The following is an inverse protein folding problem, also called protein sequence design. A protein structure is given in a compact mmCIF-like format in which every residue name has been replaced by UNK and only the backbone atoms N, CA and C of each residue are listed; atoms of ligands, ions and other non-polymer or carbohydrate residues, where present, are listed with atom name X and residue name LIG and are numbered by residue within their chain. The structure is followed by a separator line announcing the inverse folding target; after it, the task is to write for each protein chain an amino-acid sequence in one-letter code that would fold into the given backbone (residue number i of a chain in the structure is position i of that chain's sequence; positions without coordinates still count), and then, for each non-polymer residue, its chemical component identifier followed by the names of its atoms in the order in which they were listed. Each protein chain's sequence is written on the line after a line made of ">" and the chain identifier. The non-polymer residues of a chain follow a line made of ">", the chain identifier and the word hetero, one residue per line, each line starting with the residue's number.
data_IF_323996975137
#
_entry.id   IF_323996975137
#
_cell.length_a   1.000
_cell.length_b   1.000
_cell.length_c   1.000
_cell.angle_alpha   90.00
_cell.angle_beta   90.00
_cell.angle_gamma   90.00
#
_symmetry.space_group_name_H-M   'P 1'
#
loop_
_entity.id
_entity.type
_entity.pdbx_description
1 polymer ?
#
# COMPACT_ATOMS: atom_id res chain seq x y z
N UNK A 1 -29.86 -1.12 10.23
CA UNK A 1 -29.23 -1.10 8.47
C UNK A 1 -28.06 -0.55 8.25
N UNK A 2 -26.99 -1.24 7.97
CA UNK A 2 -26.09 0.01 8.42
C UNK A 2 -26.09 0.72 6.99
N UNK A 3 -25.58 1.95 6.96
CA UNK A 3 -25.63 2.72 5.70
C UNK A 3 -24.62 2.92 5.35
N UNK A 4 -24.08 2.46 3.79
CA UNK A 4 -22.76 3.07 3.03
C UNK A 4 -22.57 4.38 3.44
N UNK A 5 -21.32 5.11 3.85
CA UNK A 5 -20.61 6.30 4.10
C UNK A 5 -19.67 6.36 3.03
N UNK A 6 -18.94 7.40 2.53
CA UNK A 6 -17.68 7.84 1.69
C UNK A 6 -17.29 8.96 1.89
N UNK A 7 -16.23 9.61 1.98
CA UNK A 7 -15.62 10.66 1.83
C UNK A 7 -14.24 10.52 1.18
N UNK A 8 -14.56 11.27 -0.23
CA UNK A 8 -13.61 11.45 -1.16
C UNK A 8 -13.07 12.50 -1.09
N UNK A 9 -11.98 13.14 -1.27
CA UNK A 9 -11.12 14.14 -1.64
C UNK A 9 -10.60 14.28 -3.02
N UNK A 10 -10.30 15.11 -3.54
CA UNK A 10 -9.96 15.82 -4.98
C UNK A 10 -9.10 16.41 -4.75
N UNK A 11 -7.69 17.02 -4.86
CA UNK A 11 -7.78 18.10 -4.48
C UNK A 11 -7.99 18.94 -3.54
N UNK A 12 -8.53 20.48 -3.35
CA UNK A 12 -9.54 21.26 -2.72
C UNK A 12 -10.83 20.64 -2.54
N UNK A 13 -11.35 20.01 -3.19
CA UNK A 13 -12.77 19.39 -3.55
C UNK A 13 -12.66 18.03 -2.67
N UNK A 14 -14.06 17.88 -2.08
CA UNK A 14 -14.48 16.78 -1.24
C UNK A 14 -15.65 16.72 -1.75
N UNK A 15 -16.31 15.59 -1.65
CA UNK A 15 -17.92 14.97 -1.61
C UNK A 15 -18.10 13.68 -1.13
N UNK A 16 -19.27 13.11 -0.54
CA UNK A 16 -19.65 11.72 -0.04
C UNK A 16 -20.71 10.96 -0.52
N UNK A 17 -20.75 11.31 -2.02
CA UNK A 17 -21.55 10.42 -2.77
C UNK A 17 -21.33 10.17 -4.03
N UNK A 18 -20.77 9.03 -4.48
CA UNK A 18 -20.56 8.81 -5.55
C UNK A 18 -21.20 7.04 -6.64
N UNK A 19 -21.16 7.22 -7.84
CA UNK A 19 -21.81 5.90 -8.47
C UNK A 19 -21.16 4.52 -8.15
N UNK A 20 -19.31 4.88 -8.10
CA UNK A 20 -18.94 3.59 -8.23
C UNK A 20 -17.49 4.15 -8.36
N UNK A 21 -17.38 3.37 -6.91
CA UNK A 21 -15.26 3.64 -6.77
C UNK A 21 -14.77 1.90 -6.78
N UNK A 22 -13.99 1.59 -7.38
CA UNK A 22 -12.90 0.15 -7.65
C UNK A 22 -11.82 0.62 -7.44
N UNK A 23 -10.89 0.75 -6.07
CA UNK A 23 -9.90 0.21 -6.12
C UNK A 23 -8.77 -1.05 -6.14
N UNK A 24 -7.66 -1.38 -6.30
CA UNK A 24 -6.83 -2.75 -6.83
C UNK A 24 -5.30 -1.86 -6.26
N UNK A 25 -5.04 -3.27 -5.49
CA UNK A 25 -3.81 -2.74 -4.71
C UNK A 25 -3.55 -4.31 -4.63
N UNK A 26 -2.18 -4.82 -4.41
CA UNK A 26 -1.50 -5.64 -4.33
C UNK A 26 0.05 -5.63 -3.86
N UNK A 27 0.86 -6.43 -2.81
CA UNK A 27 2.34 -6.51 -2.99
C UNK A 27 2.69 -6.92 -3.95
N UNK A 28 2.12 -7.58 -5.23
CA UNK A 28 3.18 -7.73 -5.92
C UNK A 28 2.80 -6.50 -7.32
N UNK A 29 2.51 -5.61 -7.02
CA UNK A 29 2.56 -4.19 -7.62
C UNK A 29 2.58 -2.87 -6.85
N UNK A 30 3.83 -1.94 -7.06
CA UNK A 30 4.20 -0.70 -6.76
C UNK A 30 2.79 0.08 -6.96
N UNK A 31 1.94 -0.29 -8.81
CA UNK A 31 1.14 0.71 -9.00
C UNK A 31 -0.71 0.30 -7.91
N UNK A 32 -0.65 0.99 -7.07
CA UNK A 32 -2.09 0.95 -7.11
C UNK A 32 -2.68 1.90 -7.99
N UNK A 33 -4.19 1.17 -7.90
CA UNK A 33 -4.81 2.00 -9.11
C UNK A 33 -6.54 2.13 -8.31
N UNK A 34 -6.57 3.26 -8.27
CA UNK A 34 -8.56 3.59 -8.02
C UNK A 34 -9.10 4.15 -9.45
N UNK A 35 -10.12 3.83 -9.49
CA UNK A 35 -11.12 4.64 -10.66
C UNK A 35 -12.70 4.91 -9.63
N UNK A 36 -12.57 6.45 -9.81
CA UNK A 36 -14.13 6.96 -9.20
C UNK A 36 -15.23 7.40 -10.44
N UNK A 37 -16.34 6.79 -10.62
CA UNK A 37 -17.40 7.37 -11.10
C UNK A 37 -18.22 8.43 -10.51
N UNK A 38 -18.96 9.75 -10.96
CA UNK A 38 -19.34 10.71 -10.45
C UNK A 38 -20.50 10.77 -10.87
N UNK A 39 -21.62 10.57 -10.13
CA UNK A 39 -22.77 10.84 -10.84
C UNK A 39 -22.83 12.55 -11.42
N UNK A 40 -24.00 12.48 -12.57
CA UNK A 40 -24.12 13.80 -13.24
C UNK A 40 -24.10 14.78 -12.73
N UNK A 41 -24.98 15.10 -11.44
CA UNK A 41 -24.87 15.88 -10.74
C UNK A 41 -24.04 15.80 -9.67
N UNK A 42 -23.13 15.85 -9.09
CA UNK A 42 -21.87 15.97 -7.73
C UNK A 42 -22.10 17.07 -7.21
N UNK A 43 -22.59 17.13 -5.91
CA UNK A 43 -22.08 18.42 -5.25
C UNK A 43 -20.89 18.40 -4.54
N UNK A 44 -19.97 18.90 -5.08
CA UNK A 44 -19.02 19.09 -4.79
C UNK A 44 -18.46 20.35 -3.38
N UNK A 45 -18.07 20.37 -2.49
CA UNK A 45 -17.67 21.47 -1.44
C UNK A 45 -16.31 21.72 -1.43
N UNK A 46 -15.64 23.17 -1.82
CA UNK A 46 -14.40 23.40 -1.19
C UNK A 46 -13.97 23.52 0.29
N UNK A 47 -12.78 22.74 0.31
CA UNK A 47 -11.93 23.04 1.78
C UNK A 47 -11.48 24.35 1.63
N UNK A 48 -11.68 24.82 3.28
CA UNK A 48 -11.18 26.11 3.71
C UNK A 48 -12.00 27.22 3.38
N UNK A 49 -13.49 26.93 3.35
CA UNK A 49 -14.54 27.75 3.56
C UNK A 49 -15.20 27.38 4.83
N UNK A 50 -15.30 28.12 6.00
CA UNK A 50 -16.05 27.28 6.92
C UNK A 50 -17.38 27.61 6.17
N UNK A 51 -18.49 26.77 6.09
CA UNK A 51 -19.48 26.39 6.02
C UNK A 51 -20.01 26.43 7.41
N UNK A 52 -19.46 26.72 8.36
CA UNK A 52 -20.28 26.88 9.54
C UNK A 52 -21.74 28.31 9.31
N UNK A 53 -22.71 27.54 9.48
CA UNK A 53 -23.57 28.76 9.56
C UNK A 53 -23.16 29.28 10.62
N UNK A 54 -22.44 29.96 11.03
CA UNK A 54 -21.97 31.12 11.90
C UNK A 54 -23.42 32.23 11.53
N UNK A 55 -25.11 31.37 11.45
CA UNK A 55 -25.69 32.55 11.77
C UNK A 55 -26.17 33.28 12.72
N UNK A 56 -25.61 33.57 13.84
CA UNK A 56 -25.10 33.79 15.04
C UNK A 56 -24.53 34.86 15.43
N UNK A 57 -24.29 36.55 15.29
CA UNK A 57 -23.44 36.84 15.78
C UNK A 57 -24.33 37.47 16.98
N UNK A 58 -23.44 37.78 18.31
CA UNK A 58 -24.48 38.04 19.64
C UNK A 58 -24.43 39.53 19.20
N UNK A 59 -25.72 40.34 19.11
CA UNK A 59 -25.94 41.56 19.02
C UNK A 59 -25.88 42.34 20.30
N UNK A 60 -25.17 43.07 20.12
CA UNK A 60 -25.26 43.99 21.95
C UNK A 60 -26.72 44.44 22.18
N UNK A 61 -26.88 44.32 23.17
CA UNK A 61 -28.62 44.49 23.83
C UNK A 61 -29.63 43.61 23.45
N UNK A 62 -30.31 43.04 24.09
CA UNK A 62 -31.16 42.64 24.85
C UNK A 62 -32.57 42.23 23.97
N UNK A 63 -32.97 41.37 24.58
CA UNK A 63 -34.03 40.84 25.01
C UNK A 63 -35.09 39.78 23.60
N UNK A 64 -35.99 40.63 22.26
CA UNK A 64 -36.47 40.00 21.99
C UNK A 64 -35.96 39.79 20.42
N UNK A 65 -35.33 38.49 20.05
CA UNK A 65 -34.83 37.93 18.89
C UNK A 65 -35.67 37.20 17.57
N UNK A 66 -36.29 38.23 17.05
CA UNK A 66 -36.68 38.29 15.16
C UNK A 66 -35.79 37.95 14.38
N UNK A 67 -34.62 37.27 14.13
CA UNK A 67 -34.16 37.25 13.47
C UNK A 67 -35.01 37.72 11.89
N UNK A 68 -34.32 38.37 10.98
CA UNK A 68 -34.17 38.89 9.34
C UNK A 68 -33.56 38.60 8.59
N UNK A 69 -33.02 37.97 8.20
CA UNK A 69 -32.68 37.39 7.24
C UNK A 69 -32.70 38.49 5.99
N UNK A 70 -31.81 39.26 5.77
CA UNK A 70 -30.82 40.09 4.16
C UNK A 70 -31.18 39.61 3.33
N UNK A 71 -31.98 39.56 1.97
CA UNK A 71 -31.36 39.53 0.55
C UNK A 71 -30.18 39.27 0.39
N UNK A 72 -29.18 40.00 0.34
CA UNK A 72 -28.07 39.76 -0.40
C UNK A 72 -27.23 38.50 0.55
N UNK A 73 -27.54 37.79 1.95
CA UNK A 73 -27.09 37.29 2.33
C UNK A 73 -26.81 35.69 1.76
N UNK A 74 -28.10 35.44 0.71
CA UNK A 74 -29.07 35.11 0.31
C UNK A 74 -27.91 34.33 -1.19
N UNK A 75 -27.10 35.67 -1.84
CA UNK A 75 -26.51 35.22 -2.81
C UNK A 75 -25.17 34.55 -2.81
N UNK A 76 -24.79 34.30 -1.98
CA UNK A 76 -23.73 33.13 -2.06
C UNK A 76 -23.51 31.86 -1.44
N UNK A 77 -25.19 31.68 -0.77
CA UNK A 77 -25.16 30.22 -0.60
C UNK A 77 -26.26 29.41 -1.39
N UNK A 78 -25.86 28.39 -1.95
CA UNK A 78 -26.26 27.33 -2.85
C UNK A 78 -26.32 27.61 -4.48
N UNK A 79 -25.40 28.74 -5.06
CA UNK A 79 -25.46 28.51 -6.23
C UNK A 79 -24.90 26.88 -7.09
N UNK A 80 -26.23 26.01 -7.26
CA UNK A 80 -26.04 24.99 -8.07
C UNK A 80 -25.09 25.21 -9.66
N UNK A 81 -24.04 25.54 -9.86
CA UNK A 81 -23.90 25.87 -10.86
C UNK A 81 -23.86 24.29 -11.46
N UNK A 82 -24.04 24.24 -12.45
CA UNK A 82 -24.14 22.72 -13.59
C UNK A 82 -23.25 22.87 -14.47
N UNK A 83 -21.98 23.12 -14.03
CA UNK A 83 -20.55 22.52 -14.08
C UNK A 83 -20.12 22.05 -14.58
N UNK A 84 -19.74 21.01 -15.42
CA UNK A 84 -19.39 19.90 -16.15
C UNK A 84 -18.49 19.35 -14.59
N UNK A 85 -18.71 18.05 -14.22
CA UNK A 85 -18.15 17.55 -12.63
C UNK A 85 -16.52 17.41 -13.13
N UNK A 86 -16.34 17.01 -14.26
CA UNK A 86 -15.02 16.54 -14.91
C UNK A 86 -14.29 17.54 -14.78
N UNK A 87 -14.25 19.28 -14.38
CA UNK A 87 -13.83 20.97 -14.95
C UNK A 87 -13.05 20.83 -13.64
N UNK A 88 -13.99 20.63 -12.50
CA UNK A 88 -13.17 20.58 -10.95
C UNK A 88 -11.79 20.16 -10.74
N UNK A 89 -11.46 19.20 -11.89
CA UNK A 89 -10.29 18.08 -11.01
C UNK A 89 -9.28 18.32 -12.19
N UNK A 90 -8.27 18.31 -11.73
CA UNK A 90 -6.79 18.02 -13.11
C UNK A 90 -5.93 16.97 -12.79
N UNK A 91 -5.31 16.62 -13.61
CA UNK A 91 -4.05 15.49 -13.66
C UNK A 91 -3.18 15.95 -12.71
N UNK A 92 -2.70 14.85 -11.15
CA UNK A 92 -1.97 15.26 -10.45
C UNK A 92 -2.43 15.57 -9.15
N UNK A 93 -3.72 15.73 -8.92
CA UNK A 93 -4.38 16.19 -8.09
C UNK A 93 -4.45 15.21 -7.05
N UNK A 94 -4.03 15.94 -5.95
CA UNK A 94 -3.75 14.61 -4.54
C UNK A 94 -5.51 13.87 -4.46
N UNK A 95 -5.24 12.66 -4.15
CA UNK A 95 -6.86 11.96 -4.05
C UNK A 95 -6.60 10.96 -3.11
N UNK A 96 -7.72 11.23 -1.69
CA UNK A 96 -7.83 9.84 -0.67
C UNK A 96 -9.22 9.78 -0.86
N UNK A 97 -9.08 8.17 -0.76
CA UNK A 97 -11.12 7.98 -0.35
C UNK A 97 -10.93 7.16 0.55
N UNK A 98 -11.97 7.82 1.31
CA UNK A 98 -12.21 7.16 2.72
C UNK A 98 -13.76 6.41 2.61
N UNK A 99 -13.65 5.07 2.42
CA UNK A 99 -14.84 4.25 2.72
C UNK A 99 -15.31 3.88 4.09
N UNK A 100 -16.83 2.90 3.76
CA UNK A 100 -17.03 2.89 5.34
C UNK A 100 -18.81 2.30 5.69
N UNK A 101 -18.75 2.09 6.72
CA UNK A 101 -20.33 2.04 7.05
C UNK A 101 -20.81 2.91 8.37
N UNK A 102 -21.99 3.60 8.38
CA UNK A 102 -22.36 4.50 9.26
C UNK A 102 -21.60 5.81 9.78
N UNK A 103 -20.74 6.67 8.75
CA UNK A 103 -19.79 7.31 9.10
C UNK A 103 -18.18 6.86 9.87
N UNK A 104 -18.25 5.65 9.74
CA UNK A 104 -17.19 4.61 10.45
C UNK A 104 -16.26 4.52 8.88
N UNK A 105 -15.14 5.52 8.87
CA UNK A 105 -14.37 5.59 7.38
C UNK A 105 -13.03 4.95 7.59
N UNK A 106 -12.74 4.25 6.73
CA UNK A 106 -11.30 3.64 6.23
C UNK A 106 -10.83 3.83 4.86
N UNK A 107 -9.37 4.93 4.85
CA UNK A 107 -8.53 4.74 4.08
C UNK A 107 -7.99 3.97 2.55
N UNK A 108 -9.02 4.04 2.09
CA UNK A 108 -8.39 2.58 0.73
C UNK A 108 -8.11 2.81 -0.28
N UNK A 109 -7.94 4.73 -0.07
CA UNK A 109 -6.69 4.59 -0.87
C UNK A 109 -6.12 5.65 -1.35
N UNK A 110 -5.15 5.82 -1.21
CA UNK A 110 -4.41 7.50 -1.42
C UNK A 110 -3.24 7.61 -2.44
N UNK A 111 -3.59 8.57 -3.21
CA UNK A 111 -2.66 8.67 -4.74
C UNK A 111 -2.83 9.90 -5.51
N UNK A 112 -3.00 9.84 -7.14
CA UNK A 112 -3.38 10.93 -7.40
C UNK A 112 -4.20 10.89 -8.78
N UNK A 113 -4.65 11.67 -9.62
CA UNK A 113 -5.43 12.25 -10.34
C UNK A 113 -4.30 11.58 -11.50
N UNK A 114 -4.87 10.26 -12.43
CA UNK A 114 -4.33 9.67 -13.92
C UNK A 114 -4.20 10.44 -14.67
N UNK A 115 -5.81 10.46 -14.83
CA UNK A 115 -6.45 10.96 -16.19
C UNK A 115 -8.13 10.68 -15.39
N UNK A 116 -8.51 12.09 -16.57
CA UNK A 116 -10.26 12.36 -16.47
C UNK A 116 -10.68 12.23 -17.49
N UNK A 117 -11.55 11.79 -17.77
CA UNK A 117 -12.35 10.81 -18.44
C UNK A 117 -13.92 11.87 -18.44
N UNK A 118 -14.28 12.61 -19.70
CA UNK A 118 -14.99 13.19 -19.63
C UNK A 118 -16.62 12.57 -20.17
N UNK A 119 -16.85 11.37 -19.71
CA UNK A 119 -17.52 10.55 -19.84
C UNK A 119 -18.72 11.13 -19.15
N UNK A 120 -20.49 10.41 -19.12
CA UNK A 120 -21.08 10.35 -18.94
C UNK A 120 -21.73 9.18 -17.83
N UNK A 121 -21.48 8.82 -16.45
CA UNK A 121 -21.19 9.46 -15.36
C UNK A 121 -19.06 9.83 -15.89
N UNK A 122 -18.96 10.77 -15.27
CA UNK A 122 -17.72 11.26 -15.21
C UNK A 122 -16.35 10.40 -14.65
N UNK A 123 -15.42 9.69 -15.06
CA UNK A 123 -15.15 8.77 -14.63
C UNK A 123 -13.26 9.54 -14.30
N UNK A 124 -12.45 9.16 -13.21
CA UNK A 124 -11.63 9.48 -13.20
C UNK A 124 -10.76 8.56 -12.76
N UNK A 125 -9.77 8.23 -12.99
CA UNK A 125 -8.66 7.34 -13.22
C UNK A 125 -7.50 7.92 -12.10
N UNK A 126 -7.44 7.33 -11.20
CA UNK A 126 -6.07 7.20 -10.35
C UNK A 126 -5.46 6.24 -10.19
N UNK A 127 -3.89 6.85 -9.65
CA UNK A 127 -3.02 5.76 -9.40
C UNK A 127 -2.18 6.24 -7.87
N UNK A 128 -1.99 5.45 -7.70
CA UNK A 128 -0.90 5.49 -5.82
C UNK A 128 0.34 6.57 -5.95
N UNK A 129 1.36 6.33 -5.36
CA UNK A 129 2.04 7.23 -5.30
C UNK A 129 3.75 7.14 -6.14
N UNK A 130 3.65 5.95 -7.60
CA UNK A 130 4.54 5.66 -8.43
C UNK A 130 3.81 6.48 -9.61
N UNK A 131 2.96 7.70 -9.57
CA UNK A 131 2.27 8.25 -10.24
C UNK A 131 3.43 9.07 -10.42
N UNK A 132 4.60 9.34 -9.49
CA UNK A 132 5.22 10.74 -9.28
C UNK A 132 6.44 10.59 -9.69
N UNK A 133 6.54 9.53 -10.41
CA UNK A 133 7.96 8.52 -10.41
C UNK A 133 7.90 8.57 -12.14
N UNK A 134 6.73 8.05 -12.97
CA UNK A 134 6.44 8.30 -14.48
C UNK A 134 6.79 8.91 -15.24
N UNK A 135 7.04 10.27 -15.03
CA UNK A 135 7.80 11.49 -15.60
C UNK A 135 9.38 11.79 -15.16
N UNK A 136 9.44 10.60 -14.22
CA UNK A 136 10.76 11.49 -13.93
C UNK A 136 11.83 10.76 -14.38
N UNK A 137 12.64 11.20 -15.43
CA UNK A 137 13.40 10.21 -16.36
C UNK A 137 15.30 10.42 -15.01
N UNK A 138 15.43 8.98 -15.08
CA UNK A 138 16.83 8.85 -14.25
C UNK A 138 18.02 8.20 -14.98
N UNK A 139 18.86 9.07 -14.75
CA UNK A 139 20.22 8.58 -15.66
C UNK A 139 21.36 8.84 -14.45
N UNK A 140 22.02 7.80 -14.41
CA UNK A 140 22.96 7.61 -13.09
C UNK A 140 23.59 6.19 -13.47
N UNK A 141 24.88 6.23 -12.88
CA UNK A 141 25.67 4.95 -12.76
C UNK A 141 26.11 4.70 -10.75
N UNK A 142 25.58 4.09 -10.71
CA UNK A 142 26.15 3.62 -8.96
C UNK A 142 27.78 2.85 -9.26
N UNK A 143 28.12 2.95 -7.70
CA UNK A 143 29.30 2.08 -7.68
C UNK A 143 29.16 1.01 -7.57
N UNK A 144 29.97 0.05 -8.05
CA UNK A 144 30.01 -1.48 -7.90
C UNK A 144 30.27 -1.88 -6.61
N UNK A 145 30.02 -3.06 -6.43
CA UNK A 145 30.40 -3.91 -5.01
C UNK A 145 31.69 -3.97 -4.82
N UNK A 146 32.43 -4.13 -6.12
CA UNK A 146 33.70 -4.52 -6.37
C UNK A 146 35.01 -3.49 -6.02
N UNK A 147 34.42 -2.12 -6.67
CA UNK A 147 34.66 -0.82 -6.06
C UNK A 147 34.99 -0.67 -5.02
N UNK A 148 33.86 -0.94 -3.81
CA UNK A 148 34.30 -0.93 -2.56
C UNK A 148 35.04 -2.07 -1.57
N UNK A 149 34.82 -2.72 -2.36
CA UNK A 149 35.98 -4.25 -2.04
C UNK A 149 37.45 -3.55 -1.84
N UNK A 150 37.71 -3.27 -2.83
CA UNK A 150 39.22 -2.18 -3.30
C UNK A 150 39.07 -1.00 -2.62
N UNK A 151 38.35 -0.39 -2.60
CA UNK A 151 38.13 0.75 -1.29
C UNK A 151 39.07 0.67 -0.39
N UNK A 152 37.65 -0.17 0.61
CA UNK A 152 37.79 -0.90 2.23
C UNK A 152 39.39 -1.40 2.36
N UNK A 153 40.42 -2.18 1.04
CA UNK A 153 41.55 -2.28 1.97
C UNK A 153 42.36 -1.40 1.70
N UNK A 154 42.31 -0.27 1.16
CA UNK A 154 43.12 1.11 0.98
C UNK A 154 43.17 1.92 2.44
N UNK A 155 41.45 2.45 2.90
CA UNK A 155 41.22 3.18 4.11
C UNK A 155 40.73 2.13 5.02
N UNK A 156 41.18 1.22 5.80
CA UNK A 156 40.60 0.29 6.99
C UNK A 156 39.88 0.98 8.01
N UNK A 157 40.25 2.21 8.26
CA UNK A 157 39.63 3.50 9.01
C UNK A 157 38.64 4.03 8.90
N UNK A 158 38.38 4.24 7.62
CA UNK A 158 37.16 5.06 6.90
C UNK A 158 35.91 4.28 6.76
N UNK A 159 34.76 4.40 7.43
CA UNK A 159 33.58 3.56 7.65
C UNK A 159 32.76 3.33 6.72
N UNK A 160 32.83 4.69 5.70
CA UNK A 160 31.91 4.71 4.88
C UNK A 160 32.41 4.80 3.15
N UNK A 161 32.19 3.12 2.06
CA UNK A 161 32.43 2.94 1.26
C UNK A 161 31.52 3.50 0.65
N UNK A 162 31.52 3.70 -0.87
CA UNK A 162 30.00 4.15 -1.70
C UNK A 162 29.45 2.77 -2.32
N UNK A 163 28.94 2.57 -1.24
CA UNK A 163 28.64 0.92 -1.18
C UNK A 163 26.71 0.76 -1.96
N UNK A 164 26.63 1.05 -3.07
CA UNK A 164 25.23 0.57 -3.88
C UNK A 164 24.13 -0.09 -2.92
N UNK A 165 23.68 0.11 -1.95
CA UNK A 165 22.04 -0.33 -1.53
C UNK A 165 20.89 -0.71 -1.92
N UNK A 166 19.86 -1.56 -1.80
CA UNK A 166 18.57 -1.52 -2.66
C UNK A 166 17.61 0.33 -1.76
N UNK A 167 17.99 0.53 -0.81
CA UNK A 167 17.77 2.28 0.23
C UNK A 167 18.41 2.77 -1.03
N UNK A 168 20.01 3.09 -1.19
CA UNK A 168 20.32 4.14 -1.70
C UNK A 168 19.58 4.43 -3.24
N UNK A 169 19.50 3.52 -4.37
CA UNK A 169 18.68 3.71 -4.93
C UNK A 169 17.37 4.26 -5.47
N UNK A 170 16.48 3.20 -3.93
CA UNK A 170 15.73 3.87 -3.84
C UNK A 170 15.35 5.95 -3.26
N UNK A 171 16.50 5.87 -2.38
CA UNK A 171 16.65 7.01 -1.98
C UNK A 171 17.03 8.45 -3.40
N UNK A 172 17.62 7.96 -4.31
CA UNK A 172 18.07 8.61 -5.28
C UNK A 172 16.90 8.60 -6.07
N UNK A 173 16.08 7.55 -6.34
CA UNK A 173 14.73 7.53 -7.44
C UNK A 173 13.68 8.04 -6.90
N UNK A 174 13.67 8.47 -5.25
CA UNK A 174 12.65 9.34 -4.20
C UNK A 174 12.64 10.49 -4.41
N UNK A 175 13.76 11.39 -4.70
CA UNK A 175 14.29 12.45 -4.62
C UNK A 175 13.24 13.83 -5.75
N UNK A 176 12.93 14.51 -4.76
CA UNK A 176 11.62 15.70 -5.15
C UNK A 176 10.56 15.22 -5.19
N UNK A 177 9.74 13.89 -4.96
CA UNK A 177 8.23 12.98 -4.42
C UNK A 177 8.08 13.39 -3.21
N UNK A 178 6.83 13.05 -2.52
CA UNK A 178 6.41 12.72 -1.34
C UNK A 178 6.43 11.34 -1.01
N UNK A 179 7.06 10.24 -1.66
CA UNK A 179 7.61 9.38 -1.13
C UNK A 179 8.85 9.07 -0.01
N UNK A 180 8.42 8.44 0.80
CA UNK A 180 8.95 7.95 1.90
C UNK A 180 9.69 6.53 2.12
N UNK A 181 10.72 6.05 2.09
CA UNK A 181 10.69 4.70 2.19
C UNK A 181 10.41 4.29 4.17
N UNK A 182 10.06 2.77 3.70
CA UNK A 182 10.42 2.01 5.28
C UNK A 182 11.69 1.83 5.99
N UNK A 183 11.12 1.83 6.95
CA UNK A 183 12.41 1.79 7.90
C UNK A 183 13.00 0.30 7.65
N UNK A 184 11.80 -0.87 7.82
CA UNK A 184 12.22 -2.09 7.55
C UNK A 184 12.62 -2.56 6.10
N UNK A 185 12.93 -1.84 4.84
CA UNK A 185 13.90 -1.96 4.39
C UNK A 185 15.30 -2.59 4.38
N UNK A 186 15.44 -3.96 4.30
CA UNK A 186 16.94 -4.53 4.71
C UNK A 186 17.96 -3.55 3.58
N UNK A 187 19.16 -4.06 4.85
CA UNK A 187 20.15 -3.34 4.01
C UNK A 187 20.78 -4.31 2.83
N UNK A 188 20.68 -4.22 1.38
CA UNK A 188 20.74 -5.37 0.61
C UNK A 188 21.22 -4.65 -0.40
N UNK A 189 23.13 -5.29 -0.35
CA UNK A 189 23.70 -4.48 -1.51
C UNK A 189 23.65 -5.24 -2.59
N UNK A 190 23.71 -4.05 -4.05
CA UNK A 190 24.10 -4.12 -5.62
C UNK A 190 24.97 -4.63 -5.61
N UNK A 191 25.41 -5.59 -6.33
CA UNK A 191 26.18 -5.83 -7.45
C UNK A 191 26.88 -4.49 -8.42
N UNK A 192 25.85 -4.17 -9.08
CA UNK A 192 25.96 -3.22 -9.45
C UNK A 192 24.66 -2.80 -10.28
N UNK A 193 24.62 -1.10 -10.55
CA UNK A 193 23.18 -0.68 -10.93
C UNK A 193 23.49 0.56 -11.93
N UNK A 194 22.73 0.43 -12.86
CA UNK A 194 22.96 2.03 -13.46
C UNK A 194 21.31 2.08 -14.18
N UNK A 195 21.09 3.31 -14.49
CA UNK A 195 20.06 4.00 -14.92
C UNK A 195 20.64 5.08 -16.51
N UNK A 196 19.86 4.74 -17.22
CA UNK A 196 20.39 5.50 -18.77
C UNK A 196 19.12 5.70 -19.16
N UNK A 197 18.61 7.01 -19.18
CA UNK A 197 17.05 7.36 -19.24
C UNK A 197 15.76 6.55 -18.97
N UNK A 198 16.03 5.66 -18.13
CA UNK A 198 14.45 4.63 -17.75
C UNK A 198 13.74 5.95 -16.73
N UNK A 199 12.34 5.84 -16.74
CA UNK A 199 11.76 6.59 -16.15
C UNK A 199 11.32 6.24 -14.48
N UNK A 200 11.43 6.91 -13.59
CA UNK A 200 10.86 6.43 -11.97
C UNK A 200 10.20 4.97 -11.72
N UNK A 201 9.10 4.96 -12.47
CA UNK A 201 8.70 4.04 -12.58
C UNK A 201 9.32 1.96 -13.41
N UNK A 202 10.64 2.53 -14.30
CA UNK A 202 11.08 1.72 -15.02
C UNK A 202 12.35 1.19 -14.24
N UNK A 203 12.52 2.11 -13.61
CA UNK A 203 14.12 2.14 -12.64
C UNK A 203 13.25 1.25 -11.13
N UNK A 204 12.06 1.56 -11.35
CA UNK A 204 11.79 0.38 -9.98
C UNK A 204 11.52 -0.69 -10.04
N UNK A 205 10.73 -1.56 -11.63
CA UNK A 205 10.76 -2.52 -12.35
C UNK A 205 12.12 -3.39 -12.91
N UNK A 206 13.23 -2.22 -12.97
CA UNK A 206 14.43 -2.88 -13.48
C UNK A 206 15.32 -3.13 -11.66
N UNK A 207 14.90 -2.18 -10.88
CA UNK A 207 14.99 -2.63 -9.66
C UNK A 207 14.56 -4.25 -8.78
N UNK A 208 13.67 -4.03 -9.23
CA UNK A 208 12.30 -5.36 -8.83
C UNK A 208 13.34 -6.64 -9.26
N UNK A 209 13.34 -6.40 -10.43
CA UNK A 209 14.13 -7.45 -11.14
C UNK A 209 15.42 -7.72 -11.12
N UNK A 210 16.18 -6.90 -10.65
CA UNK A 210 17.85 -6.87 -10.97
C UNK A 210 18.20 -7.66 -9.33
N UNK A 211 17.60 -6.97 -8.21
CA UNK A 211 17.83 -7.61 -7.05
C UNK A 211 16.87 -8.26 -6.38
N UNK A 212 15.80 -8.62 -7.29
CA UNK A 212 14.63 -9.37 -7.10
C UNK A 212 14.13 -9.28 -6.10
N UNK A 213 13.66 -8.29 -5.88
CA UNK A 213 13.08 -7.78 -4.39
C UNK A 213 11.42 -7.51 -4.42
N UNK A 214 10.53 -7.81 -3.77
CA UNK A 214 9.24 -7.30 -3.53
C UNK A 214 9.10 -5.80 -3.59
N UNK A 215 8.72 -4.89 -4.58
CA UNK A 215 8.24 -3.23 -4.26
C UNK A 215 6.90 -3.13 -4.14
N UNK A 216 6.61 -2.62 -3.34
CA UNK A 216 4.95 -2.12 -3.28
C UNK A 216 4.75 -0.89 -2.16
N UNK A 217 3.82 0.18 -2.27
CA UNK A 217 3.37 1.14 -1.71
C UNK A 217 2.17 0.78 -0.76
N UNK A 218 2.52 1.12 0.59
CA UNK A 218 1.12 1.31 1.69
C UNK A 218 1.45 3.02 1.67
N UNK A 219 0.69 3.62 1.15
CA UNK A 219 0.05 5.31 1.00
C UNK A 219 1.48 6.04 0.34
N UNK A 220 1.86 7.39 0.74
CA UNK A 220 3.49 7.84 0.93
C UNK A 220 4.85 6.73 1.25
N UNK A 221 4.21 5.75 1.80
CA UNK A 221 5.80 4.63 2.09
C UNK A 221 6.17 3.63 1.14
N UNK A 222 6.80 3.86 0.89
CA UNK A 222 7.66 2.54 -0.52
C UNK A 222 8.04 1.50 0.35
N UNK A 223 8.38 0.55 0.55
CA UNK A 223 8.59 -0.70 0.45
C UNK A 223 9.67 -1.62 -0.39
N UNK A 224 11.05 -2.31 -0.14
CA UNK A 224 11.30 -2.40 -1.15
C UNK A 224 11.98 -3.52 0.19
N UNK A 225 12.16 -5.15 -0.59
CA UNK A 225 12.38 -6.33 0.59
C UNK A 225 11.97 -7.60 0.23
N UNK A 226 12.58 -7.91 0.98
CA UNK A 226 12.23 -9.95 1.04
C UNK A 226 10.58 -9.66 1.18
N UNK A 227 9.35 -10.84 0.96
CA UNK A 227 8.05 -10.97 1.40
C UNK A 227 8.32 -10.95 2.64
N UNK A 228 8.70 -9.91 3.73
CA UNK A 228 8.65 -10.27 4.90
C UNK A 228 7.20 -9.55 5.62
N UNK A 229 6.21 -10.29 6.80
CA UNK A 229 4.89 -10.03 6.90
C UNK A 229 5.37 -8.77 8.22
N UNK A 230 5.33 -7.45 7.45
CA UNK A 230 4.77 -5.88 7.86
C UNK A 230 3.56 -6.64 8.02
N UNK A 231 3.00 -5.78 9.67
CA UNK A 231 2.10 -5.66 10.68
C UNK A 231 1.47 -4.06 9.70
N UNK A 232 0.68 -4.50 8.92
CA UNK A 232 0.30 -3.38 8.04
C UNK A 232 -0.18 -1.91 8.83
N UNK A 233 0.06 -0.69 8.06
CA UNK A 233 0.00 0.52 8.59
C UNK A 233 -1.45 0.95 8.48
N UNK A 234 -2.23 1.63 8.83
CA UNK A 234 -3.61 1.93 8.95
C UNK A 234 -3.53 3.67 8.80
N UNK A 235 -3.96 4.40 8.32
CA UNK A 235 -4.12 5.76 8.28
C UNK A 235 -5.53 6.38 9.29
N UNK A 236 -5.50 7.07 9.78
CA UNK A 236 -6.27 7.55 11.36
C UNK A 236 -7.04 8.90 10.40
N UNK A 237 -8.52 8.54 10.46
CA UNK A 237 -9.56 8.90 10.04
C UNK A 237 -9.37 10.32 10.70
N UNK A 238 -9.33 11.35 10.56
CA UNK A 238 -9.42 12.82 11.05
C UNK A 238 -10.62 13.81 9.96
N UNK A 239 -11.66 14.22 10.31
CA UNK A 239 -12.85 15.30 9.67
C UNK A 239 -11.86 16.20 9.39
N UNK A 240 -11.29 17.01 10.62
CA UNK A 240 -11.35 18.50 10.03
C UNK A 240 -9.48 18.22 10.47
N UNK A 241 -8.96 17.88 9.01
CA UNK A 241 -7.71 18.46 8.56
C UNK A 241 -7.28 19.70 8.18
N UNK A 242 -6.78 20.39 8.34
CA UNK A 242 -6.04 21.86 7.61
C UNK A 242 -5.05 21.92 7.12
N UNK A 243 -5.69 23.07 5.99
CA UNK A 243 -4.95 23.15 4.55
C UNK A 243 -4.20 24.50 5.15
N UNK A 244 -2.61 24.42 4.65
CA UNK A 244 -1.83 25.12 4.87
C UNK A 244 -1.49 25.19 3.15
N UNK A 245 -2.05 26.24 3.02
CA UNK A 245 -1.83 27.08 1.27
C UNK A 245 -2.34 26.12 0.17
N UNK A 246 -1.90 25.19 -0.49
CA UNK A 246 -2.47 23.81 -1.30
C UNK A 246 -2.41 22.79 -0.58
N UNK A 247 -1.77 22.41 0.39
CA UNK A 247 -0.92 21.37 1.48
C UNK A 247 -1.72 20.78 2.25
N UNK A 248 -2.87 19.82 2.12
CA UNK A 248 -3.71 19.28 3.08
C UNK A 248 -3.06 18.57 4.34
N UNK A 249 -3.22 18.55 6.02
CA UNK A 249 -2.62 17.75 6.64
C UNK A 249 -1.45 17.45 6.82
N UNK A 250 -0.78 16.40 6.98
CA UNK A 250 -0.83 15.00 6.09
C UNK A 250 -1.45 14.42 6.81
N UNK A 251 -1.84 12.90 6.34
CA UNK A 251 -1.91 11.64 7.35
C UNK A 251 -1.03 11.03 8.37
N UNK A 252 -1.47 10.22 9.62
CA UNK A 252 -0.73 9.79 10.70
C UNK A 252 -1.14 8.24 10.42
N UNK A 253 0.20 7.37 10.32
CA UNK A 253 -0.18 6.01 10.19
C UNK A 253 -0.05 5.30 11.43
N UNK A 254 -0.85 4.41 11.40
CA UNK A 254 -0.02 3.38 12.79
C UNK A 254 0.16 2.20 12.23
N UNK A 255 0.38 1.19 13.12
CA UNK A 255 0.83 -0.45 12.97
C UNK A 255 -0.23 -0.51 13.43
N UNK A 256 -0.84 -2.09 12.50
CA UNK A 256 -2.21 -2.94 12.85
C UNK A 256 -1.48 -3.87 13.43
N UNK A 257 -1.23 -4.46 14.83
CA UNK A 257 -1.08 -5.12 15.68
C UNK A 257 -1.88 -6.60 15.87
N UNK A 258 -3.08 -6.43 14.98
CA UNK A 258 -3.85 -7.31 15.50
C UNK A 258 -4.11 -8.19 14.18
N UNK A 259 -4.34 -9.78 13.88
CA UNK A 259 -4.67 -10.33 12.72
C UNK A 259 -6.36 -10.06 12.40
N UNK A 260 -6.53 -9.50 11.40
CA UNK A 260 -8.04 -8.63 10.85
C UNK A 260 -8.56 -10.71 11.00
N UNK A 261 -9.81 -10.20 11.69
CA UNK A 261 -10.32 -12.24 11.49
C UNK A 261 -11.60 -11.89 10.44
N UNK A 262 -11.84 -13.13 9.72
CA UNK A 262 -12.18 -13.49 8.42
C UNK A 262 -12.79 -15.00 8.86
N UNK A 263 -14.35 -15.21 8.97
CA UNK A 263 -14.84 -16.35 9.21
C UNK A 263 -15.41 -16.74 8.37
N UNK A 264 -15.04 -17.82 7.89
CA UNK A 264 -16.31 -18.53 6.63
C UNK A 264 -17.84 -19.00 7.37
N UNK A 265 -18.61 -18.73 6.35
CA UNK A 265 -19.67 -18.97 7.00
C UNK A 265 -20.73 -17.75 8.07
N UNK A 266 -20.08 -16.97 8.37
CA UNK A 266 -20.05 -15.73 9.30
C UNK A 266 -19.95 -14.46 8.21
N UNK A 267 -18.80 -13.63 8.56
CA UNK A 267 -18.32 -12.60 7.91
C UNK A 267 -17.77 -12.66 6.65
N UNK A 268 -17.66 -13.68 5.68
CA UNK A 268 -17.39 -13.10 4.39
C UNK A 268 -18.72 -13.56 3.73
N UNK A 269 -18.96 -12.64 2.69
CA UNK A 269 -20.04 -12.94 1.42
C UNK A 269 -19.89 -14.39 0.41
N UNK A 270 -18.55 -14.53 0.33
CA UNK A 270 -18.72 -15.76 -0.49
C UNK A 270 -16.94 -16.15 -0.44
N UNK A 271 -16.49 -17.37 -0.26
CA UNK A 271 -15.21 -18.17 -0.38
C UNK A 271 -15.29 -19.60 -1.38
N UNK A 272 -15.64 -19.01 -2.26
CA UNK A 272 -16.01 -20.16 -3.70
C UNK A 272 -14.63 -20.03 -4.10
N UNK A 273 -13.60 -19.10 -3.83
CA UNK A 273 -12.04 -19.08 -5.00
C UNK A 273 -10.99 -19.49 -3.77
N UNK A 274 -11.81 -20.03 -2.77
CA UNK A 274 -10.54 -20.48 -1.79
C UNK A 274 -10.97 -21.99 -1.66
N UNK A 275 -9.17 -22.67 -1.74
CA UNK A 275 -9.00 -24.11 -1.63
C UNK A 275 -8.13 -24.20 -0.66
N UNK A 276 -8.37 -25.17 0.50
CA UNK A 276 -7.72 -25.77 1.11
C UNK A 276 -6.16 -26.64 0.25
N UNK A 277 -5.25 -26.36 0.08
CA UNK A 277 -4.18 -27.22 -0.64
C UNK A 277 -3.18 -27.77 1.20
N UNK A 278 -2.94 -29.05 1.01
CA UNK A 278 -2.33 -29.78 1.52
C UNK A 278 -1.00 -29.77 0.43
N UNK A 279 -0.18 -29.66 1.47
CA UNK A 279 1.62 -29.48 0.98
C UNK A 279 1.73 -30.86 0.24
N UNK A 280 1.58 -32.23 0.47
CA UNK A 280 1.53 -32.86 -0.35
C UNK A 280 0.87 -33.02 -1.73
N UNK A 281 0.09 -32.45 -1.58
CA UNK A 281 -0.59 -32.45 -2.88
C UNK A 281 -0.43 -31.01 -3.62
N UNK A 282 0.89 -29.98 -3.13
CA UNK A 282 1.05 -28.89 -3.98
C UNK A 282 2.83 -28.99 -3.93
N UNK A 283 3.62 -30.18 -4.93
CA UNK A 283 4.60 -30.30 -4.65
C UNK A 283 5.67 -29.19 -5.32
N UNK A 284 6.12 -28.42 -4.26
CA UNK A 284 7.30 -27.26 -4.68
C UNK A 284 8.66 -27.11 -4.97
N UNK A 285 9.25 -26.66 -6.28
CA UNK A 285 10.52 -26.48 -5.93
C UNK A 285 10.67 -25.04 -5.72
N UNK A 286 11.92 -25.37 -5.17
CA UNK A 286 12.44 -23.71 -4.45
C UNK A 286 13.88 -23.63 -5.34
N UNK A 287 13.93 -22.77 -5.95
CA UNK A 287 15.38 -22.19 -7.24
C UNK A 287 15.71 -21.12 -6.33
N UNK A 288 17.15 -21.23 -5.49
CA UNK A 288 17.74 -20.23 -5.08
C UNK A 288 19.07 -19.75 -5.99
N UNK A 289 19.21 -18.67 -6.24
CA UNK A 289 20.33 -18.35 -6.88
C UNK A 289 21.14 -17.41 -6.33
N UNK A 290 22.88 -17.47 -6.44
CA UNK A 290 23.37 -16.96 -5.84
C UNK A 290 23.96 -16.48 -6.89
N UNK A 291 24.71 -14.80 -7.03
CA UNK A 291 25.59 -14.59 -8.04
C UNK A 291 26.92 -14.25 -7.01
N UNK A 292 27.95 -14.77 -7.78
CA UNK A 292 29.16 -14.79 -7.33
C UNK A 292 29.49 -13.47 -7.39
N UNK A 293 30.84 -12.53 -6.34
CA UNK A 293 31.65 -11.12 -7.09
C UNK A 293 32.11 -10.90 -8.72
N UNK A 294 32.00 -12.16 -9.41
CA UNK A 294 32.25 -12.06 -10.36
C UNK A 294 30.96 -11.87 -11.44
N UNK A 295 29.81 -12.18 -10.81
CA UNK A 295 28.47 -11.72 -11.65
C UNK A 295 28.40 -13.67 -12.57
N UNK A 296 28.93 -14.30 -11.89
CA UNK A 296 28.50 -15.80 -12.23
C UNK A 296 27.82 -16.30 -11.15
N UNK A 297 26.44 -16.81 -11.85
CA UNK A 297 25.20 -17.31 -11.23
C UNK A 297 25.87 -18.85 -10.93
N UNK A 298 25.20 -18.92 -9.23
CA UNK A 298 25.32 -20.26 -8.48
C UNK A 298 23.73 -20.90 -8.15
N UNK A 299 23.02 -21.51 -9.13
CA UNK A 299 21.79 -21.99 -8.55
C UNK A 299 21.93 -23.17 -7.59
N UNK A 300 21.21 -23.69 -6.64
CA UNK A 300 20.74 -24.75 -6.45
C UNK A 300 19.48 -24.67 -6.08
N UNK A 301 18.73 -26.39 -6.56
CA UNK A 301 17.51 -26.08 -6.53
C UNK A 301 17.18 -27.52 -5.53
N UNK A 302 15.50 -27.40 -4.98
CA UNK A 302 15.12 -28.55 -3.77
C UNK A 302 14.02 -28.53 -4.20
N UNK A 303 13.53 -29.70 -3.71
CA UNK A 303 12.07 -30.00 -3.77
C UNK A 303 11.60 -30.97 -4.85
N UNK A 304 10.18 -30.89 -5.14
CA UNK A 304 9.33 -32.51 -5.74
C UNK A 304 8.51 -31.71 -6.85
N UNK A 305 8.55 -32.34 -8.07
CA UNK A 305 8.18 -32.30 -8.80
C UNK A 305 6.78 -31.77 -9.31
N UNK A 306 6.89 -29.68 -9.20
CA UNK A 306 5.66 -29.09 -8.69
C UNK A 306 5.81 -27.31 -9.21
N UNK A 307 5.64 -26.51 -8.79
CA UNK A 307 5.32 -24.91 -8.76
C UNK A 307 7.15 -24.49 -8.45
N UNK A 308 7.55 -23.75 -9.70
CA UNK A 308 9.21 -23.66 -8.99
C UNK A 308 9.17 -22.15 -8.46
N UNK A 309 9.30 -21.47 -7.53
CA UNK A 309 9.99 -20.36 -6.65
C UNK A 309 11.15 -20.15 -6.78
N UNK A 310 11.40 -18.85 -7.66
CA UNK A 310 13.01 -18.92 -7.67
C UNK A 310 13.37 -17.68 -6.86
N UNK A 311 14.26 -17.76 -5.62
CA UNK A 311 14.56 -16.38 -5.03
C UNK A 311 16.14 -16.78 -5.08
N UNK A 312 16.68 -15.03 -5.17
CA UNK A 312 17.88 -14.60 -5.28
C UNK A 312 18.31 -14.41 -4.10
N UNK A 313 19.26 -14.63 -3.84
CA UNK A 313 20.43 -14.82 -2.29
C UNK A 313 21.47 -13.61 -2.15
N UNK A 314 21.60 -12.35 -2.25
CA UNK A 314 22.54 -11.74 -2.54
C UNK A 314 23.74 -12.09 -1.20
N UNK A 315 23.97 -12.73 -0.47
CA UNK A 315 24.47 -13.26 0.37
C UNK A 315 24.01 -14.25 1.62
N UNK A 316 24.96 -15.58 1.26
CA UNK A 316 24.83 -16.70 2.19
C UNK A 316 25.81 -16.80 3.33
N UNK A 317 25.35 -17.00 4.65
CA UNK A 317 26.68 -17.42 5.27
C UNK A 317 27.11 -18.96 5.10
N UNK A 318 28.40 -18.56 4.53
CA UNK A 318 29.42 -19.58 4.36
C UNK A 318 28.65 -21.14 5.79
N UNK A 319 28.42 -21.29 6.79
CA UNK A 319 27.76 -21.90 7.42
C UNK A 319 26.37 -22.39 7.34
N UNK A 320 25.57 -21.93 6.13
CA UNK A 320 24.51 -22.63 5.80
C UNK A 320 24.47 -22.92 4.23
N UNK A 321 24.68 -22.61 3.34
CA UNK A 321 24.96 -22.93 2.10
C UNK A 321 23.84 -22.75 0.95
N UNK A 322 24.03 -22.66 -0.17
CA UNK A 322 22.57 -22.11 -0.83
C UNK A 322 21.81 -23.63 -0.84
N UNK A 323 22.21 -24.52 -0.80
CA UNK A 323 21.26 -26.18 -0.63
C UNK A 323 20.80 -25.82 0.95
N UNK A 324 20.88 -24.92 2.19
CA UNK A 324 20.67 -24.91 3.36
C UNK A 324 19.52 -24.26 3.32
N UNK A 325 19.85 -23.03 2.92
CA UNK A 325 18.58 -22.14 2.80
C UNK A 325 17.60 -22.08 1.56
N UNK A 326 17.96 -22.92 0.35
CA UNK A 326 16.63 -23.20 -0.56
C UNK A 326 15.78 -24.77 0.30
N UNK A 327 16.41 -25.83 1.47
CA UNK A 327 15.77 -26.31 1.89
C UNK A 327 14.68 -25.79 3.30
N UNK A 328 15.46 -24.84 3.71
CA UNK A 328 14.68 -23.62 4.58
C UNK A 328 13.41 -23.10 4.28
N UNK A 329 13.73 -22.21 2.61
CA UNK A 329 12.59 -21.60 1.83
C UNK A 329 11.58 -22.54 1.50
N UNK A 330 11.97 -23.67 1.03
CA UNK A 330 10.91 -25.05 0.72
C UNK A 330 10.46 -25.39 1.62
N UNK A 331 10.57 -25.56 3.02
CA UNK A 331 9.92 -25.80 4.29
C UNK A 331 8.68 -24.80 4.63
N UNK A 332 9.44 -23.93 4.27
CA UNK A 332 8.62 -22.49 4.91
C UNK A 332 7.56 -22.51 3.72
N UNK A 333 7.34 -22.64 2.59
CA UNK A 333 6.72 -22.51 1.84
C UNK A 333 5.75 -24.30 1.69
N UNK A 334 6.00 -25.07 2.23
CA UNK A 334 5.59 -26.17 2.24
C UNK A 334 4.72 -26.53 3.00
N UNK A 335 3.53 -25.99 3.36
CA UNK A 335 2.40 -25.97 4.29
C UNK A 335 1.47 -26.82 3.99
N UNK A 336 -0.06 -26.50 4.96
CA UNK A 336 -0.94 -26.98 4.24
C UNK A 336 -1.64 -25.87 5.17
N UNK A 337 -2.81 -25.16 3.81
CA UNK A 337 -3.19 -24.05 4.35
C UNK A 337 -4.41 -24.07 2.78
N UNK A 338 -5.23 -22.58 3.54
CA UNK A 338 -5.75 -22.05 1.84
C UNK A 338 -5.21 -20.92 0.91
N UNK A 339 -5.26 -21.27 0.47
CA UNK A 339 -5.06 -20.92 -1.50
C UNK A 339 -6.08 -19.84 -1.83
N UNK A 340 -6.04 -18.52 -2.84
CA UNK A 340 -6.47 -18.20 -3.56
C UNK A 340 -7.53 -16.91 -3.08
N UNK A 341 -8.76 -16.58 -3.02
CA UNK A 341 -9.42 -15.23 -2.99
C UNK A 341 -10.66 -15.76 -1.64
N UNK A 342 -10.95 -14.38 -0.87
CA UNK A 342 -12.32 -14.73 -0.41
C UNK A 342 -12.80 -13.09 -0.56
N UNK A 343 -14.38 -13.21 -0.74
CA UNK A 343 -14.95 -12.16 -1.26
C UNK A 343 -15.36 -12.01 0.50
N UNK A 344 -15.39 -10.18 1.63
CA UNK A 344 -15.77 -9.81 2.48
C UNK A 344 -16.64 -8.64 2.71
N UNK A 345 -17.36 -8.46 3.35
CA UNK A 345 -17.73 -6.51 3.27
C UNK A 345 -16.84 -5.88 3.39
N UNK A 346 -16.86 -4.78 2.98
CA UNK A 346 -15.94 -3.63 3.78
C UNK A 346 -15.18 -3.35 4.50
N UNK A 347 -15.67 -4.05 5.88
CA UNK A 347 -15.74 -4.36 7.27
C UNK A 347 -15.54 -5.55 7.65
N UNK A 348 -14.85 -5.94 8.52
CA UNK A 348 -13.82 -5.72 8.75
C UNK A 348 -12.60 -4.93 7.19
N UNK A 349 -12.29 -4.10 7.83
CA UNK A 349 -10.65 -3.64 7.06
C UNK A 349 -9.67 -4.00 6.89
N UNK A 350 -8.71 -4.33 5.42
CA UNK A 350 -7.46 -4.64 5.50
C UNK A 350 -7.13 -4.58 4.11
N UNK A 351 -6.01 -3.95 4.02
CA UNK A 351 -4.93 -3.98 2.99
C UNK A 351 -4.05 -4.61 2.66
N UNK A 352 -3.59 -4.38 1.69
CA UNK A 352 -1.94 -5.94 1.27
C UNK A 352 -1.02 -5.77 2.07
N UNK A 353 -0.39 -6.27 2.67
CA UNK A 353 0.33 -6.60 3.55
C UNK A 353 -0.22 -7.31 5.28
N UNK A 354 -1.48 -6.87 5.88
CA UNK A 354 -2.09 -7.09 6.63
C UNK A 354 -1.77 -8.74 6.83
N UNK A 355 -2.14 -8.74 8.41
CA UNK A 355 -2.29 -10.32 8.57
C UNK A 355 -3.88 -10.80 8.78
N UNK A 356 -3.91 -11.70 8.60
CA UNK A 356 -5.55 -12.46 8.42
C UNK A 356 -5.22 -13.29 9.06
N UNK A 357 -6.69 -13.52 9.96
CA UNK A 357 -6.98 -14.75 10.45
C UNK A 357 -8.25 -15.26 9.66
N UNK A 358 -8.25 -16.54 8.89
CA UNK A 358 -9.42 -17.02 8.76
C UNK A 358 -9.38 -18.61 9.40
N UNK A 359 -10.94 -18.30 9.55
CA UNK A 359 -11.59 -19.28 10.34
C UNK A 359 -12.30 -20.02 10.14
N UNK A 360 -13.03 -21.49 10.02
CA UNK A 360 -14.09 -22.20 9.39
C UNK A 360 -14.93 -22.98 10.80
N UNK A 361 -16.08 -22.50 11.03
CA UNK A 361 -16.49 -23.26 12.28
C UNK A 361 -16.94 -24.91 11.82
N UNK A 362 -16.99 -25.27 10.81
CA UNK A 362 -17.00 -26.76 10.17
C UNK A 362 -15.78 -27.35 10.03
N UNK A 363 -14.71 -26.87 10.08
CA UNK A 363 -13.44 -27.21 9.91
C UNK A 363 -12.18 -26.46 10.84
N UNK A 364 -12.52 -26.53 11.93
CA UNK A 364 -11.69 -25.79 12.92
C UNK A 364 -9.82 -25.98 12.62
N UNK A 365 -10.00 -27.34 12.16
CA UNK A 365 -8.16 -27.71 11.60
C UNK A 365 -7.53 -26.75 10.40
N UNK A 366 -8.93 -26.27 9.22
CA UNK A 366 -8.38 -25.50 9.21
C UNK A 366 -7.99 -24.49 8.91
N UNK A 367 -7.99 -23.72 10.10
CA UNK A 367 -7.99 -22.32 10.45
C UNK A 367 -6.37 -22.26 10.53
N UNK A 368 -5.62 -20.41 10.04
CA UNK A 368 -5.00 -20.29 10.00
C UNK A 368 -4.65 -18.68 9.56
N UNK A 369 -3.56 -18.12 10.04
CA UNK A 369 -2.94 -16.67 9.81
C UNK A 369 -2.10 -16.88 8.41
N UNK A 370 -2.61 -15.38 7.36
CA UNK A 370 -2.37 -15.25 6.27
C UNK A 370 -1.76 -14.21 6.46
N UNK A 371 -0.79 -13.79 5.28
CA UNK A 371 -0.33 -12.02 5.04
C UNK A 371 -2.00 -12.16 3.78
N UNK A 372 -1.77 -10.96 3.50
CA UNK A 372 -2.97 -10.53 2.71
C UNK A 372 -2.28 -9.65 1.34
N UNK A 373 -2.00 -10.78 0.27
CA UNK A 373 -1.58 -10.07 -0.91
C UNK A 373 -1.70 -8.97 -1.67
N UNK A 374 -3.07 -9.29 -1.74
CA UNK A 374 -4.18 -8.12 -2.34
C UNK A 374 -5.72 -7.82 -2.49
N UNK A 375 -6.25 -6.88 -2.76
CA UNK A 375 -7.30 -6.31 -2.57
C UNK A 375 -7.94 -5.34 -4.06
N UNK A 376 -9.22 -5.96 -3.98
CA UNK A 376 -9.85 -5.40 -4.61
C UNK A 376 -11.48 -5.34 -4.02
N UNK A 377 -11.40 -3.60 -3.68
CA UNK A 377 -12.86 -2.92 -3.49
C UNK A 377 -13.76 -2.58 -4.38
N UNK A 378 -14.71 -2.50 -4.29
CA UNK A 378 -15.93 -2.01 -5.10
C UNK A 378 -16.66 -1.14 -4.00
N UNK A 379 -17.35 -0.09 -4.12
CA UNK A 379 -18.24 0.88 -3.35
C UNK A 379 -19.33 1.91 -4.66
N UNK A 380 -20.39 1.44 -4.20
CA UNK A 380 -21.02 2.64 -4.51
C UNK A 380 -22.78 2.54 -4.63
N UNK A 381 -23.44 2.44 -5.41
CA UNK A 381 -25.21 2.30 -5.77
C UNK A 381 -25.49 0.88 -5.41
N UNK A 382 -24.66 0.30 -5.77
CA UNK A 382 -24.77 -1.60 -5.77
C UNK A 382 -23.98 -1.87 -4.56
N UNK A 383 -24.18 -1.19 -3.90
CA UNK A 383 -23.42 -2.05 -2.20
C UNK A 383 -21.83 -1.57 -2.43
N UNK A 384 -21.23 -2.75 -0.81
CA UNK A 384 -19.82 -2.42 -1.29
C UNK A 384 -19.21 -3.80 -0.82
N UNK A 385 -17.96 -4.32 -1.68
CA UNK A 385 -17.28 -5.61 -1.30
C UNK A 385 -16.10 -5.10 -1.20
N UNK A 386 -14.82 -6.15 -0.61
CA UNK A 386 -13.76 -5.81 -0.48
C UNK A 386 -13.40 -7.68 -1.16
N UNK A 387 -12.55 -8.18 -1.75
CA UNK A 387 -12.14 -8.93 -2.72
C UNK A 387 -10.80 -8.48 -1.78
N UNK A 388 -10.28 -10.22 -1.14
CA UNK A 388 -8.98 -10.69 -0.47
C UNK A 388 -7.89 -11.25 -1.14
N UNK A 389 -7.04 -11.40 -1.75
CA UNK A 389 -6.63 -12.63 -1.90
C UNK A 389 -5.36 -12.87 -0.58
N UNK A 390 -5.71 -14.02 -0.57
CA UNK A 390 -4.92 -14.56 0.09
C UNK A 390 -4.15 -15.23 0.15
N UNK A 391 -2.55 -14.56 0.52
CA UNK A 391 -1.00 -15.16 0.82
C UNK A 391 -0.69 -15.88 1.71
N UNK A 392 0.61 -15.98 1.72
CA UNK A 392 1.35 -16.74 2.45
C UNK A 392 0.75 -17.10 4.02
N UNK A 393 0.75 -18.28 4.44
CA UNK A 393 0.86 -18.83 5.82
C UNK A 393 1.28 -18.29 6.74
N UNK A 394 1.26 -17.44 7.92
CA UNK A 394 2.36 -16.84 9.02
C UNK A 394 2.22 -17.78 9.72
N UNK A 395 3.39 -18.38 10.18
CA UNK A 395 3.42 -19.13 11.34
C UNK A 395 4.88 -18.69 12.40
N UNK A 396 5.05 -19.55 13.41
CA UNK A 396 4.79 -19.28 14.67
C UNK A 396 5.84 -18.40 15.03
N UNK A 397 7.18 -18.95 14.31
CA UNK A 397 8.52 -18.14 13.69
C UNK A 397 8.17 -16.37 13.68
N UNK A 398 7.52 -16.48 12.71
CA UNK A 398 6.99 -14.98 11.51
C UNK A 398 6.88 -13.75 13.22
N UNK A 399 6.19 -14.51 14.25
CA UNK A 399 5.45 -13.64 15.31
C UNK A 399 6.80 -12.86 15.92
N UNK A 400 8.16 -13.76 16.05
CA UNK A 400 8.95 -13.17 17.16
C UNK A 400 10.38 -12.34 16.70
N UNK A 401 10.50 -12.23 14.89
CA UNK A 401 10.89 -11.31 14.50
C UNK A 401 10.66 -10.30 14.68
N UNK A 402 9.68 -9.65 14.83
CA UNK A 402 8.87 -7.97 14.82
C UNK A 402 9.12 -7.49 16.43
N UNK A 403 9.65 -8.61 17.22
CA UNK A 403 9.35 -8.04 18.99
C UNK A 403 10.77 -7.34 19.53
N UNK A 404 11.61 -7.40 18.74
CA UNK A 404 13.25 -6.91 19.31
C UNK A 404 13.83 -5.54 19.21
N UNK A 405 12.79 -4.72 19.55
CA UNK A 405 13.61 -2.98 20.07
C UNK A 405 14.03 -3.35 21.19
N UNK A 406 15.32 -3.20 21.30
CA UNK A 406 16.22 -2.38 22.20
C UNK A 406 16.25 -2.55 23.86
N UNK A 407 16.84 -4.00 24.11
CA UNK A 407 16.95 -3.72 25.45
C UNK A 407 18.85 -3.53 25.17
N UNK A 408 19.43 -2.44 26.00
CA UNK A 408 20.50 -1.61 26.08
C UNK A 408 21.61 -2.97 26.95
N UNK A 409 22.51 -3.01 27.38
CA UNK A 409 23.34 -3.24 28.11
C UNK A 409 22.94 -3.11 29.52
N UNK A 410 22.42 -3.78 30.40
CA UNK A 410 22.78 -3.33 31.61
C UNK A 410 23.99 -3.54 32.04
N UNK A 411 24.77 -2.69 32.41
CA UNK A 411 25.98 -2.29 33.21
C UNK A 411 26.00 -3.01 34.53
N UNK A 412 26.45 -4.07 34.93
CA UNK A 412 27.10 -4.07 36.36
C UNK A 412 27.68 -3.21 37.08
#
# INVERSE_FOLDING_TARGET
>A
MFRLTCEIRIGRHRFNEVNEVKVKRSIYSFVDTANIRLPTSAVLFKAGELNTPSLLKPGENDIDRKFTITKEAIKGVGQRVQENTASFFNVGDHVEIWLGYDGDLELEFEGFVSRINFTTPCEIECEGYSWQLRNKVITKEFPSLKELQDYRKKDPENKEPPGTTVREVLEFIRQGTDIVLSDNIPDIPLVSMSFNGETGTEALEKLKKDAYVTIYFNGPELYAGLKDIQLGKRAAYKKNRKWTGNKLEPLEYKEVKNAVKYAIGWNLASSDQLRYRKAVDAPLKVKVIHFTSRNVAIDEVVGEKGDIRTFYVPRIDPKEGLKGAALRMLKDLTYDGYDGKVTAFLQPFAVPGFAVSLTDQNYTDRDGKYVLDSTEVTFGTGGARRVCGIGDKITKKDEQTTGTTGAGPKKA
#
